data_IF_749752635675
#
_entry.id   IF_749752635675
#
_cell.length_a   1.000
_cell.length_b   1.000
_cell.length_c   1.000
_cell.angle_alpha   90.00
_cell.angle_beta   90.00
_cell.angle_gamma   90.00
#
_symmetry.space_group_name_H-M   'P 1'
#
loop_
_entity.id
_entity.type
_entity.pdbx_description
1 polymer ?
#
# COMPACT_ATOMS: atom_id res chain seq x y z
N UNK A 1 -28.51 -40.09 -9.43
CA UNK A 1 -28.49 -39.26 -7.67
C UNK A 1 -27.67 -39.39 -7.39
N UNK A 2 -26.61 -40.24 -6.97
CA UNK A 2 -25.41 -40.78 -6.62
C UNK A 2 -24.41 -39.60 -7.27
N UNK A 3 -23.86 -39.66 -8.32
CA UNK A 3 -22.52 -38.60 -9.14
C UNK A 3 -23.43 -37.12 -8.84
N UNK A 4 -24.32 -36.91 -8.07
CA UNK A 4 -24.83 -35.54 -7.71
C UNK A 4 -24.57 -35.31 -6.41
N UNK A 5 -24.87 -36.42 -5.64
CA UNK A 5 -24.51 -36.23 -3.98
C UNK A 5 -23.06 -35.86 -4.13
N UNK A 6 -22.32 -36.79 -4.73
CA UNK A 6 -20.87 -37.08 -4.48
C UNK A 6 -20.52 -35.65 -5.37
N UNK A 7 -20.38 -35.13 -5.64
CA UNK A 7 -20.45 -33.85 -6.38
C UNK A 7 -20.55 -32.51 -5.03
N UNK A 8 -21.88 -32.62 -4.23
CA UNK A 8 -22.45 -31.36 -3.74
C UNK A 8 -21.60 -31.33 -2.46
N UNK A 9 -21.00 -33.04 -2.24
CA UNK A 9 -20.11 -33.32 -0.91
C UNK A 9 -18.87 -32.81 -1.31
N UNK A 10 -18.17 -32.68 -2.36
CA UNK A 10 -16.69 -32.21 -2.66
C UNK A 10 -16.73 -30.47 -2.65
N UNK A 11 -17.51 -29.95 -3.39
CA UNK A 11 -18.04 -28.47 -3.74
C UNK A 11 -18.01 -28.06 -1.67
N UNK A 12 -18.89 -28.76 -0.76
CA UNK A 12 -19.31 -28.53 0.58
C UNK A 12 -17.77 -28.67 0.91
N UNK A 13 -16.63 -29.49 1.20
CA UNK A 13 -16.18 -30.01 1.88
C UNK A 13 -14.54 -28.86 1.32
N UNK A 14 -15.05 -28.57 -0.10
CA UNK A 14 -13.63 -27.24 -0.55
C UNK A 14 -14.52 -26.18 -0.04
N UNK A 15 -15.41 -25.32 -0.02
CA UNK A 15 -15.99 -24.70 1.00
C UNK A 15 -15.33 -24.54 2.37
N UNK A 16 -15.45 -25.83 2.93
CA UNK A 16 -15.33 -26.19 4.31
C UNK A 16 -13.29 -25.70 4.55
N UNK A 17 -12.93 -26.05 3.47
CA UNK A 17 -11.72 -25.96 3.42
C UNK A 17 -11.16 -24.40 3.16
N UNK A 18 -11.64 -23.32 2.50
CA UNK A 18 -11.59 -22.25 2.32
C UNK A 18 -11.71 -21.39 3.92
N UNK A 19 -12.82 -22.10 4.42
CA UNK A 19 -13.41 -20.99 5.40
C UNK A 19 -11.96 -21.54 6.78
N UNK A 20 -11.60 -22.70 6.84
CA UNK A 20 -10.22 -22.91 7.43
C UNK A 20 -9.09 -22.18 7.37
N UNK A 21 -8.88 -21.57 6.29
CA UNK A 21 -7.56 -21.35 5.94
C UNK A 21 -7.65 -19.65 5.22
N UNK A 22 -8.96 -18.84 4.78
CA UNK A 22 -8.62 -17.56 3.61
C UNK A 22 -8.53 -16.86 5.02
N UNK A 23 -7.38 -15.72 3.83
CA UNK A 23 -6.71 -14.85 4.85
C UNK A 23 -6.05 -15.02 6.18
N UNK A 24 -5.86 -16.44 6.48
CA UNK A 24 -4.64 -16.78 7.40
C UNK A 24 -3.47 -16.75 7.10
N UNK A 25 -3.05 -16.07 5.77
CA UNK A 25 -1.65 -16.07 5.41
C UNK A 25 -1.26 -17.55 4.91
N UNK A 26 -1.67 -18.95 5.97
CA UNK A 26 -1.65 -20.64 5.50
C UNK A 26 -1.58 -20.93 4.16
N UNK A 27 -1.94 -20.45 3.18
CA UNK A 27 -2.01 -20.79 1.56
C UNK A 27 -0.97 -19.91 0.84
N UNK A 28 0.25 -20.06 0.24
CA UNK A 28 1.36 -19.58 0.08
C UNK A 28 0.99 -19.88 -2.10
N UNK A 29 0.04 -18.70 -2.73
CA UNK A 29 -0.24 -18.86 -4.27
C UNK A 29 0.93 -18.84 -4.71
N UNK A 30 2.31 -18.40 -4.20
CA UNK A 30 3.57 -18.03 -5.33
C UNK A 30 4.40 -16.66 -4.74
N UNK A 31 5.27 -16.47 -5.27
CA UNK A 31 5.69 -15.11 -5.52
C UNK A 31 6.37 -15.04 -6.92
N UNK A 32 6.14 -13.68 -7.93
CA UNK A 32 6.09 -13.08 -8.65
C UNK A 32 7.32 -12.45 -9.52
N UNK A 33 8.14 -12.57 -10.44
CA UNK A 33 9.21 -12.23 -10.78
C UNK A 33 9.37 -11.47 -12.21
N UNK A 34 9.70 -10.31 -12.58
CA UNK A 34 9.89 -9.87 -13.80
C UNK A 34 11.54 -10.44 -14.39
N UNK A 35 11.68 -11.24 -15.15
CA UNK A 35 12.80 -11.73 -16.00
C UNK A 35 13.20 -11.24 -17.03
N UNK A 36 14.18 -10.72 -17.33
CA UNK A 36 14.49 -10.47 -18.53
C UNK A 36 15.78 -10.35 -19.12
N UNK A 37 16.23 -11.01 -20.28
CA UNK A 37 17.33 -11.01 -20.81
C UNK A 37 17.97 -10.03 -21.28
N UNK A 38 19.14 -9.24 -21.28
CA UNK A 38 19.39 -8.09 -21.28
C UNK A 38 18.64 -7.39 -21.13
N UNK A 39 17.77 -7.08 -20.01
CA UNK A 39 17.51 -5.83 -19.09
C UNK A 39 16.65 -4.89 -19.99
N UNK A 40 16.25 -3.53 -19.54
CA UNK A 40 16.07 -2.47 -20.44
C UNK A 40 17.42 -1.67 -20.72
N UNK A 41 18.60 -2.36 -20.56
CA UNK A 41 19.73 -1.32 -20.81
C UNK A 41 20.04 -1.59 -22.10
N UNK A 42 20.55 -0.39 -22.83
CA UNK A 42 21.31 -0.76 -24.24
C UNK A 42 22.12 -1.65 -24.08
N UNK A 43 22.15 -2.30 -25.51
CA UNK A 43 22.92 -3.59 -25.82
C UNK A 43 24.27 -3.28 -25.49
N UNK A 44 23.99 -1.81 -26.39
CA UNK A 44 25.75 -1.34 -26.64
C UNK A 44 26.15 -0.91 -25.25
N UNK A 45 25.69 -0.99 -24.33
CA UNK A 45 26.12 -0.59 -22.95
C UNK A 45 26.35 -1.59 -22.49
N UNK A 46 26.68 -2.91 -22.45
CA UNK A 46 26.52 -4.11 -21.97
C UNK A 46 27.64 -5.37 -22.66
N UNK A 47 28.58 -5.36 -22.18
CA UNK A 47 29.44 -6.19 -22.23
C UNK A 47 29.40 -7.55 -23.70
N UNK A 48 29.99 -7.61 -24.49
CA UNK A 48 29.01 -8.45 -25.34
C UNK A 48 29.65 -10.06 -24.73
N UNK A 49 30.75 -10.03 -23.78
CA UNK A 49 31.20 -11.64 -23.51
C UNK A 49 30.14 -12.45 -22.43
N UNK A 50 29.25 -11.59 -21.96
CA UNK A 50 28.63 -12.11 -20.56
C UNK A 50 27.35 -11.91 -21.08
N UNK A 51 26.51 -13.04 -20.69
CA UNK A 51 24.67 -13.08 -20.25
C UNK A 51 24.34 -12.42 -19.62
N UNK A 52 23.36 -11.72 -19.43
CA UNK A 52 22.95 -10.27 -18.62
C UNK A 52 21.60 -10.90 -18.34
N UNK A 53 21.19 -11.20 -17.01
CA UNK A 53 19.83 -11.64 -16.52
C UNK A 53 19.54 -11.16 -15.49
N UNK A 54 18.01 -9.97 -15.53
CA UNK A 54 17.78 -9.17 -15.17
C UNK A 54 16.86 -9.89 -14.24
N UNK A 55 16.69 -9.68 -12.81
CA UNK A 55 15.06 -10.39 -11.99
C UNK A 55 14.95 -9.22 -10.94
N UNK A 56 14.00 -8.85 -11.20
CA UNK A 56 13.22 -8.23 -10.40
C UNK A 56 11.76 -8.62 -9.90
N UNK A 57 11.55 -8.75 -8.31
CA UNK A 57 10.16 -9.01 -7.75
C UNK A 57 8.71 -8.05 -8.13
N UNK A 58 8.13 -8.88 -8.14
CA UNK A 58 6.79 -8.21 -9.12
C UNK A 58 5.47 -8.18 -7.51
N UNK A 59 4.71 -7.56 -7.44
CA UNK A 59 3.77 -8.06 -7.18
C UNK A 59 2.26 -7.83 -8.11
N UNK A 60 0.98 -8.58 -7.41
CA UNK A 60 -0.31 -8.52 -8.37
C UNK A 60 -0.58 -6.65 -8.32
N UNK A 61 -0.91 -5.89 -9.11
CA UNK A 61 -1.35 -4.74 -9.58
C UNK A 61 -2.77 -5.01 -9.90
N UNK A 62 -3.47 -3.55 -9.14
CA UNK A 62 -5.14 -3.65 -9.18
C UNK A 62 -5.44 -1.83 -9.10
N UNK A 63 -6.63 -1.98 -9.70
CA UNK A 63 -6.91 -0.18 -9.42
C UNK A 63 -7.76 -0.16 -8.16
N UNK A 64 -8.23 1.01 -7.67
CA UNK A 64 -9.03 1.24 -6.99
C UNK A 64 -10.07 0.28 -6.69
N UNK A 65 -10.88 0.26 -8.38
CA UNK A 65 -11.88 -0.29 -8.46
C UNK A 65 -12.14 -1.54 -8.07
N UNK A 66 -10.76 -2.25 -8.42
CA UNK A 66 -10.80 -3.80 -8.41
C UNK A 66 -10.54 -4.21 -7.06
N UNK A 67 -9.94 -3.50 -6.63
CA UNK A 67 -9.72 -3.89 -4.83
C UNK A 67 -10.64 -3.62 -4.41
N UNK A 68 -11.76 -3.16 -4.51
CA UNK A 68 -13.33 -3.61 -3.82
C UNK A 68 -13.95 -4.79 -3.91
N UNK A 69 -13.64 -5.54 -5.20
CA UNK A 69 -14.04 -6.38 -5.81
C UNK A 69 -13.33 -8.01 -5.28
N UNK A 70 -11.58 -7.64 -4.69
CA UNK A 70 -10.80 -8.57 -4.63
C UNK A 70 -9.91 -8.68 -2.58
N UNK A 71 -11.12 -8.93 -2.36
CA UNK A 71 -11.36 -9.07 -0.81
C UNK A 71 -10.02 -10.02 -0.13
N UNK A 72 -10.27 -11.39 -0.66
CA UNK A 72 -9.34 -12.54 -0.37
C UNK A 72 -8.20 -12.69 -0.68
N UNK A 73 -7.11 -13.51 -0.09
CA UNK A 73 -5.90 -14.35 -0.61
C UNK A 73 -5.81 -14.87 -1.81
N UNK A 74 -6.85 -15.39 -2.31
CA UNK A 74 -7.12 -16.34 -3.39
C UNK A 74 -7.46 -15.27 -4.03
N UNK A 75 -8.29 -14.03 -4.11
CA UNK A 75 -8.57 -13.40 -5.67
C UNK A 75 -7.37 -12.56 -5.81
N UNK A 76 -6.95 -12.10 -4.75
CA UNK A 76 -5.68 -11.80 -5.48
C UNK A 76 -4.43 -12.24 -6.30
N UNK A 77 -4.62 -13.24 -6.02
CA UNK A 77 -3.94 -14.65 -6.93
C UNK A 77 -4.42 -15.18 -7.87
N UNK A 78 -5.41 -15.02 -8.42
CA UNK A 78 -6.33 -15.68 -9.02
C UNK A 78 -6.66 -14.57 -10.27
N UNK A 79 -6.57 -14.89 -11.48
CA UNK A 79 -6.95 -13.84 -13.04
C UNK A 79 -6.30 -13.26 -13.16
N UNK A 80 -4.98 -12.84 -12.93
CA UNK A 80 -4.61 -12.10 -12.89
C UNK A 80 -3.26 -11.78 -13.91
N UNK A 81 -3.24 -10.32 -14.57
CA UNK A 81 -2.09 -10.59 -15.27
C UNK A 81 -1.30 -9.23 -15.23
N UNK A 82 -1.59 -8.22 -14.46
CA UNK A 82 -1.04 -6.59 -13.99
C UNK A 82 -0.07 -7.25 -12.69
N UNK A 83 1.12 -6.60 -13.01
CA UNK A 83 2.38 -6.38 -12.02
C UNK A 83 3.18 -5.39 -11.40
N UNK A 84 3.34 -4.94 -10.75
CA UNK A 84 3.68 -3.85 -10.32
C UNK A 84 5.13 -3.91 -9.74
N UNK A 85 6.35 -3.09 -10.02
CA UNK A 85 7.77 -3.09 -9.41
C UNK A 85 8.23 -1.85 -9.12
N UNK A 86 8.37 -0.64 -7.93
CA UNK A 86 9.07 -0.08 -8.18
C UNK A 86 10.18 0.31 -8.08
N UNK A 87 10.71 1.53 -8.73
CA UNK A 87 12.12 2.09 -8.56
C UNK A 87 12.56 3.43 -8.32
N UNK A 88 13.29 3.32 -7.02
CA UNK A 88 14.16 4.79 -6.32
C UNK A 88 14.99 5.83 -7.52
N UNK A 89 14.98 6.43 -7.69
CA UNK A 89 15.37 7.80 -8.02
C UNK A 89 15.18 8.87 -7.96
N UNK A 90 16.79 10.04 -8.24
CA UNK A 90 16.44 11.67 -7.58
C UNK A 90 16.43 12.06 -8.78
N UNK A 91 15.96 13.37 -8.47
CA UNK A 91 16.45 14.48 -9.73
C UNK A 91 17.59 14.60 -10.24
N UNK A 92 18.83 14.46 -9.66
CA UNK A 92 19.92 14.45 -10.13
C UNK A 92 20.43 13.14 -10.47
N UNK A 93 19.73 12.05 -10.97
CA UNK A 93 19.41 10.60 -11.39
C UNK A 93 20.41 9.85 -10.94
N UNK A 94 20.88 9.81 -9.56
CA UNK A 94 21.27 8.95 -8.85
C UNK A 94 20.09 8.08 -7.63
N UNK A 95 20.05 7.04 -7.61
CA UNK A 95 18.82 5.48 -6.98
C UNK A 95 18.40 6.53 -5.91
N UNK A 96 19.37 6.65 -5.27
CA UNK A 96 18.86 7.47 -3.39
C UNK A 96 19.61 8.70 -3.27
N UNK A 97 19.03 9.10 -2.62
CA UNK A 97 19.24 10.69 -1.92
C UNK A 97 18.09 11.23 -0.65
N UNK A 98 18.38 12.34 -0.32
CA UNK A 98 17.10 12.69 0.51
C UNK A 98 16.33 12.76 0.17
N UNK A 99 15.36 12.91 1.27
CA UNK A 99 13.18 12.79 1.20
C UNK A 99 13.18 13.86 0.47
N UNK A 100 13.57 15.02 0.45
CA UNK A 100 13.49 16.11 -0.77
C UNK A 100 13.55 15.75 -1.94
N UNK A 101 14.42 15.24 -2.78
CA UNK A 101 14.59 14.69 -3.72
C UNK A 101 14.50 13.33 -4.20
N UNK A 102 14.06 12.46 -3.16
CA UNK A 102 14.00 11.05 -3.73
C UNK A 102 12.51 11.19 -4.51
N UNK A 103 12.62 10.55 -5.50
CA UNK A 103 11.40 9.78 -6.69
C UNK A 103 11.34 8.73 -6.67
N UNK A 104 10.02 8.37 -7.29
CA UNK A 104 9.54 6.84 -7.69
C UNK A 104 9.04 6.84 -8.08
N UNK A 105 9.81 5.84 -9.50
CA UNK A 105 9.06 5.14 -11.00
C UNK A 105 8.23 4.10 -10.13
N UNK A 106 6.83 3.83 -10.44
CA UNK A 106 6.46 2.97 -10.47
C UNK A 106 5.59 2.09 -11.85
N UNK A 107 6.43 0.86 -11.69
CA UNK A 107 6.28 0.37 -13.25
C UNK A 107 5.56 -1.11 -13.17
N UNK A 108 4.14 -0.71 -14.26
CA UNK A 108 3.17 -1.50 -14.30
C UNK A 108 3.00 -2.47 -15.55
N UNK A 109 3.59 -4.16 -15.43
CA UNK A 109 4.05 -5.24 -16.36
C UNK A 109 2.21 -5.69 -16.58
N UNK A 110 2.32 -5.71 -18.00
CA UNK A 110 0.95 -6.68 -18.53
C UNK A 110 1.50 -7.71 -19.31
N UNK A 111 0.59 -8.75 -18.22
CA UNK A 111 1.43 -9.91 -19.56
C UNK A 111 -0.03 -10.73 -20.50
N UNK A 112 0.60 -11.41 -21.56
CA UNK A 112 -0.09 -12.20 -22.55
C UNK A 112 -1.62 -12.76 -21.96
N UNK A 113 -1.11 -13.48 -20.88
CA UNK A 113 -2.01 -14.41 -20.41
C UNK A 113 -2.59 -13.98 -18.89
N UNK A 114 -3.54 -14.67 -18.17
CA UNK A 114 -3.93 -14.28 -16.53
C UNK A 114 -3.10 -15.42 -15.77
N UNK A 115 -2.47 -15.01 -14.99
CA UNK A 115 -2.00 -16.45 -13.71
C UNK A 115 -3.56 -17.08 -13.07
N UNK A 116 -3.37 -18.12 -12.46
CA UNK A 116 -2.67 -18.99 -13.28
C UNK A 116 -3.16 -19.45 -13.94
N UNK A 117 -1.95 -19.98 -14.60
CA UNK A 117 -1.59 -20.80 -16.73
C UNK A 117 -1.01 -22.09 -17.23
N UNK A 118 -1.31 -22.73 -17.78
CA UNK A 118 -0.95 -23.86 -18.42
C UNK A 118 0.76 -23.98 -18.89
N UNK A 119 1.15 -22.34 -18.54
CA UNK A 119 2.59 -22.01 -18.18
C UNK A 119 3.52 -21.59 -16.83
N UNK A 120 4.52 -21.63 -15.85
CA UNK A 120 4.65 -20.72 -15.06
C UNK A 120 5.17 -19.75 -15.53
N UNK A 121 5.51 -19.20 -16.76
CA UNK A 121 6.10 -18.01 -17.24
C UNK A 121 5.47 -17.48 -18.19
N UNK A 122 4.98 -16.37 -18.27
CA UNK A 122 4.05 -15.87 -19.11
C UNK A 122 4.98 -14.44 -19.67
N UNK A 123 4.93 -14.30 -21.03
CA UNK A 123 5.63 -13.00 -21.61
C UNK A 123 4.77 -11.46 -21.68
N UNK A 124 5.52 -10.72 -20.98
CA UNK A 124 5.18 -9.30 -20.73
C UNK A 124 4.80 -8.65 -22.05
N UNK A 125 3.75 -8.08 -22.69
CA UNK A 125 3.20 -7.80 -23.76
C UNK A 125 3.04 -5.79 -23.92
N UNK A 126 2.88 -5.65 -22.24
CA UNK A 126 2.58 -4.04 -22.71
C UNK A 126 3.31 -3.73 -20.76
N UNK A 127 3.67 -2.41 -20.76
CA UNK A 127 4.02 -1.81 -19.67
C UNK A 127 3.92 -0.37 -19.54
N UNK A 128 3.80 0.19 -18.08
CA UNK A 128 3.39 1.49 -18.04
C UNK A 128 4.16 2.17 -16.89
N UNK A 129 4.41 3.10 -16.96
CA UNK A 129 5.14 3.91 -16.36
C UNK A 129 4.77 5.33 -15.75
N UNK A 130 4.26 5.35 -14.55
CA UNK A 130 4.48 6.86 -13.60
C UNK A 130 5.39 7.01 -12.62
N UNK A 131 6.13 7.87 -12.84
CA UNK A 131 6.76 8.84 -11.68
C UNK A 131 6.14 9.43 -10.96
N UNK A 132 6.40 9.29 -9.69
CA UNK A 132 6.26 9.94 -8.24
C UNK A 132 6.99 11.06 -8.00
N UNK A 133 6.66 12.65 -7.59
CA UNK A 133 7.76 13.47 -7.37
C UNK A 133 7.90 13.36 -5.61
N UNK A 134 8.93 13.92 -4.79
CA UNK A 134 9.35 13.36 -3.22
C UNK A 134 7.75 13.41 -2.32
N UNK A 135 7.18 14.75 -2.37
CA UNK A 135 5.84 14.62 -2.04
C UNK A 135 4.90 13.43 -2.05
N UNK A 136 4.45 12.71 -3.40
CA UNK A 136 3.96 12.64 -3.46
C UNK A 136 4.61 10.54 -2.69
N UNK A 137 5.63 10.61 -3.21
CA UNK A 137 6.41 9.65 -2.31
C UNK A 137 6.42 9.53 -0.50
N UNK A 138 6.28 10.61 -0.25
CA UNK A 138 6.14 11.00 1.20
C UNK A 138 4.61 10.23 1.59
N UNK A 139 3.63 11.12 0.60
CA UNK A 139 1.99 10.95 0.63
C UNK A 139 1.82 9.13 1.03
N UNK A 140 2.75 8.42 -0.03
CA UNK A 140 2.33 6.86 -0.73
C UNK A 140 2.72 6.35 0.56
N UNK A 141 4.05 6.76 0.82
CA UNK A 141 4.29 5.84 2.33
C UNK A 141 3.98 6.13 3.52
N UNK A 142 3.51 7.13 3.81
CA UNK A 142 2.68 7.38 4.91
C UNK A 142 0.88 6.48 5.06
N UNK A 143 0.67 6.56 3.81
CA UNK A 143 -0.86 6.21 3.61
C UNK A 143 -0.51 4.42 3.94
N UNK A 144 0.51 3.84 3.16
CA UNK A 144 0.47 2.53 3.12
C UNK A 144 0.92 2.19 4.95
N UNK A 145 1.61 3.22 5.86
CA UNK A 145 2.16 2.73 7.14
C UNK A 145 0.56 3.20 7.88
N UNK A 146 -0.08 4.35 8.08
CA UNK A 146 -1.56 4.31 8.24
C UNK A 146 -2.59 2.83 8.23
N UNK A 147 -2.71 2.63 6.89
CA UNK A 147 -3.83 1.56 6.59
C UNK A 147 -2.65 0.36 7.80
N UNK A 148 -1.25 -0.08 6.99
CA UNK A 148 -0.82 -1.25 7.99
C UNK A 148 -1.33 -1.50 9.14
N UNK A 149 -0.87 -0.33 10.20
CA UNK A 149 -1.10 0.13 11.53
C UNK A 149 -2.38 -0.49 12.14
N UNK A 150 -3.52 0.45 11.11
CA UNK A 150 -4.75 0.33 11.20
C UNK A 150 -5.07 -1.30 11.16
N UNK A 151 -4.98 -1.92 10.31
CA UNK A 151 -5.19 -3.13 9.55
C UNK A 151 -4.89 -4.16 10.84
N UNK A 152 -3.50 -3.98 11.37
CA UNK A 152 -2.95 -4.89 12.63
C UNK A 152 -4.08 -4.61 14.03
N UNK A 153 -4.11 -3.38 13.95
CA UNK A 153 -5.12 -2.68 15.21
C UNK A 153 -6.42 -3.38 15.10
N UNK A 154 -7.13 -4.16 14.16
CA UNK A 154 -8.49 -4.78 13.99
C UNK A 154 -8.58 -5.60 13.63
N UNK A 155 -7.45 -6.80 13.52
CA UNK A 155 -7.32 -8.05 13.59
C UNK A 155 -7.98 -8.86 14.93
N UNK A 156 -9.10 -9.67 14.34
CA UNK A 156 -9.68 -10.54 15.63
C UNK A 156 -8.61 -10.78 16.64
N UNK A 157 -7.33 -11.53 15.88
CA UNK A 157 -6.32 -12.14 16.71
C UNK A 157 -5.35 -10.88 16.87
N UNK A 158 -4.69 -10.18 16.90
CA UNK A 158 -4.13 -8.99 17.01
C UNK A 158 -2.17 -9.93 16.92
N UNK A 159 -1.97 -10.20 16.47
CA UNK A 159 -0.08 -10.53 16.51
C UNK A 159 0.56 -9.37 17.09
N UNK A 160 0.88 -9.70 18.00
CA UNK A 160 2.17 -8.36 19.07
C UNK A 160 2.74 -8.81 18.39
N UNK A 161 3.99 -9.27 18.67
CA UNK A 161 5.06 -8.87 17.66
C UNK A 161 4.96 -8.55 16.54
N UNK A 162 3.96 -8.78 15.71
CA UNK A 162 4.25 -7.65 14.38
C UNK A 162 3.65 -6.02 14.32
N UNK A 163 2.85 -5.87 15.39
CA UNK A 163 2.21 -4.91 16.25
C UNK A 163 3.30 -4.00 16.51
N UNK A 164 4.08 -4.94 17.39
CA UNK A 164 5.30 -4.29 18.46
C UNK A 164 6.87 -3.51 17.25
N UNK A 165 6.87 -4.49 16.13
CA UNK A 165 7.62 -4.36 15.21
C UNK A 165 7.38 -2.73 14.22
N UNK A 166 6.23 -2.91 13.86
CA UNK A 166 5.47 -2.02 13.06
C UNK A 166 4.99 -0.46 14.05
N UNK A 167 4.75 -0.53 15.39
CA UNK A 167 4.29 0.88 15.87
C UNK A 167 5.78 1.22 16.21
N UNK A 168 7.10 0.40 16.87
CA UNK A 168 8.37 1.00 17.20
C UNK A 168 9.30 1.35 15.61
N UNK A 169 8.71 0.84 14.81
CA UNK A 169 9.80 1.12 13.27
C UNK A 169 8.62 2.73 12.85
N UNK A 170 7.70 2.96 13.80
CA UNK A 170 6.86 4.63 13.40
C UNK A 170 7.38 5.21 14.63
N UNK A 171 7.51 5.36 15.49
CA UNK A 171 7.58 6.12 16.68
C UNK A 171 8.84 6.38 17.13
N UNK A 172 9.91 5.37 17.46
CA UNK A 172 11.09 5.05 18.05
C UNK A 172 11.95 4.58 16.88
N UNK A 173 11.97 5.51 16.00
CA UNK A 173 13.32 4.85 14.48
C UNK A 173 14.31 5.61 15.02
N UNK A 174 15.14 4.40 15.07
CA UNK A 174 16.75 4.95 15.30
C UNK A 174 17.71 4.72 14.19
N UNK A 175 17.88 4.55 12.84
CA UNK A 175 18.42 4.55 11.88
C UNK A 175 18.22 4.62 10.73
N UNK A 176 16.38 5.16 10.18
CA UNK A 176 16.68 5.56 9.13
C UNK A 176 15.90 6.93 9.71
N UNK A 177 15.80 7.83 8.50
CA UNK A 177 15.72 9.66 8.75
C UNK A 177 14.31 9.54 9.27
N UNK A 178 13.37 8.61 9.43
CA UNK A 178 12.05 8.30 10.15
C UNK A 178 10.66 9.33 9.48
N UNK A 179 9.25 9.13 9.86
CA UNK A 179 8.23 9.63 9.22
C UNK A 179 8.19 11.63 9.43
N UNK A 180 9.14 11.91 10.46
CA UNK A 180 9.36 13.07 10.83
C UNK A 180 10.30 13.45 10.06
N UNK A 181 11.04 12.84 9.11
CA UNK A 181 11.83 13.55 7.78
C UNK A 181 10.48 14.58 6.74
N UNK A 182 9.55 13.42 6.80
CA UNK A 182 8.81 13.67 5.67
C UNK A 182 8.07 15.16 5.70
N UNK A 183 7.56 15.28 7.66
CA UNK A 183 6.69 16.49 7.68
C UNK A 183 7.68 17.75 8.00
N UNK A 184 9.25 17.57 8.20
CA UNK A 184 9.96 18.95 8.16
C UNK A 184 10.12 18.61 6.88
N UNK A 185 10.56 17.96 5.91
CA UNK A 185 10.59 17.94 4.53
C UNK A 185 9.35 19.18 3.48
N UNK A 186 8.16 18.50 4.10
CA UNK A 186 7.00 18.96 3.31
C UNK A 186 6.30 19.86 3.89
N UNK A 187 6.20 19.58 4.95
CA UNK A 187 4.69 20.39 6.80
C UNK A 187 5.35 21.70 6.49
N UNK A 188 6.62 21.76 7.13
CA UNK A 188 7.10 23.52 7.53
C UNK A 188 6.96 24.58 6.67
N UNK A 189 6.33 25.44 7.09
CA UNK A 189 5.34 26.71 6.36
C UNK A 189 6.60 26.84 5.06
N UNK A 190 8.16 26.68 5.55
CA UNK A 190 8.77 27.53 4.64
C UNK A 190 9.38 26.38 3.31
N UNK A 191 9.16 25.62 3.57
CA UNK A 191 9.07 24.58 2.39
C UNK A 191 7.89 24.22 1.93
N UNK A 192 7.01 23.70 2.74
CA UNK A 192 5.43 23.79 1.86
C UNK A 192 5.10 24.43 0.55
N UNK A 193 5.27 25.62 0.57
CA UNK A 193 5.16 26.92 -0.37
C UNK A 193 5.87 26.00 -1.65
N UNK A 194 6.86 25.32 -1.51
CA UNK A 194 7.21 25.01 -2.68
C UNK A 194 6.43 23.66 -3.38
N UNK A 195 5.48 23.10 -3.03
CA UNK A 195 4.44 21.91 -3.43
C UNK A 195 3.04 22.21 -3.22
N UNK A 196 2.12 21.86 -4.12
CA UNK A 196 1.13 22.49 -4.68
C UNK A 196 0.17 21.87 -3.09
N UNK A 197 -0.68 23.18 -2.83
CA UNK A 197 -1.46 23.16 -1.75
C UNK A 197 -2.36 22.08 -1.50
N UNK A 198 -2.83 21.44 -2.45
CA UNK A 198 -3.60 19.79 -2.42
C UNK A 198 -2.80 18.82 -1.84
N UNK A 199 -1.87 18.41 -2.01
CA UNK A 199 -0.37 17.87 -1.69
C UNK A 199 -0.04 17.87 -0.48
N UNK A 200 0.07 19.30 -0.12
CA UNK A 200 0.27 19.13 1.20
C UNK A 200 -0.71 19.52 2.55
N UNK A 201 -2.10 19.39 2.04
CA UNK A 201 -3.43 19.17 2.42
C UNK A 201 -3.72 17.70 2.56
N UNK A 202 -3.25 17.15 1.81
CA UNK A 202 -3.45 15.47 1.93
C UNK A 202 -2.69 14.99 2.55
N UNK A 203 -1.09 15.29 2.45
CA UNK A 203 -0.23 14.97 3.60
C UNK A 203 -0.04 15.41 4.88
N UNK A 204 -1.03 16.49 5.28
CA UNK A 204 -1.06 16.89 6.36
C UNK A 204 -2.38 15.82 7.48
N UNK A 205 -3.55 15.55 6.56
CA UNK A 205 -4.49 14.70 7.11
C UNK A 205 -3.95 13.15 7.04
N UNK A 206 -3.21 12.76 6.34
CA UNK A 206 -2.10 11.43 6.98
C UNK A 206 -1.72 11.69 7.83
N UNK A 207 -1.01 11.90 7.93
CA UNK A 207 -0.06 12.79 9.24
C UNK A 207 -0.73 12.53 10.59
N UNK A 208 -2.27 13.27 10.43
CA UNK A 208 -3.42 12.92 11.59
C UNK A 208 -3.48 11.82 11.72
N UNK A 209 -4.18 11.06 10.59
CA UNK A 209 -4.37 9.60 10.60
C UNK A 209 -3.46 9.00 11.01
N UNK A 210 -2.17 8.77 11.10
CA UNK A 210 -1.14 8.50 11.30
C UNK A 210 -0.75 8.59 12.49
N UNK A 211 -0.51 9.74 13.55
CA UNK A 211 -1.19 10.19 14.97
C UNK A 211 -1.89 8.77 15.38
N UNK A 212 -3.02 9.37 14.80
CA UNK A 212 -4.39 8.34 15.89
C UNK A 212 -4.07 6.96 15.34
N UNK A 213 -3.44 6.41 14.53
CA UNK A 213 -3.23 4.98 14.39
C UNK A 213 -1.80 4.56 15.02
N UNK A 214 -1.18 5.51 15.37
CA UNK A 214 -0.12 5.31 16.15
C UNK A 214 -0.75 5.09 17.76
N UNK A 215 -1.19 6.00 18.11
CA UNK A 215 -1.96 5.68 19.37
C UNK A 215 -2.84 4.83 19.94
N UNK A 216 -3.52 4.35 18.58
CA UNK A 216 -4.07 3.21 18.61
C UNK A 216 -3.55 1.70 18.71
N UNK A 217 -2.68 2.02 17.92
CA UNK A 217 -1.38 0.17 18.66
C UNK A 217 -0.94 0.57 19.58
N UNK A 218 -0.28 1.62 20.50
CA UNK A 218 -0.52 1.74 21.89
C UNK A 218 -0.77 1.16 22.55
N UNK A 219 -1.98 1.64 22.83
CA UNK A 219 -3.37 1.09 23.35
C UNK A 219 -3.74 -0.04 23.20
N UNK A 220 -3.70 -0.75 22.10
CA UNK A 220 -3.78 -2.03 21.54
C UNK A 220 -2.49 -3.24 22.44
N UNK A 221 -1.48 -2.85 21.84
CA UNK A 221 0.08 -3.00 22.64
C UNK A 221 -0.22 -2.85 24.36
N UNK A 222 -0.73 -1.94 25.03
CA UNK A 222 -0.63 -2.24 26.48
C UNK A 222 -1.59 -3.14 27.00
N UNK A 223 -3.00 -3.87 26.20
CA UNK A 223 -3.55 -4.63 26.67
C UNK A 223 -2.96 -6.15 26.45
N UNK A 224 -2.03 -6.21 25.51
CA UNK A 224 -0.83 -7.50 25.20
C UNK A 224 0.10 -7.74 25.98
N UNK A 225 0.57 -6.33 26.31
CA UNK A 225 1.88 -7.05 27.03
C UNK A 225 1.81 -7.83 28.26
N UNK A 226 2.88 -8.22 28.49
CA UNK A 226 2.96 -8.85 30.45
C UNK A 226 4.00 -7.63 31.33
N UNK A 227 4.00 -7.72 32.30
CA UNK A 227 4.98 -7.21 33.19
C UNK A 227 6.63 -6.90 32.65
N UNK A 228 7.00 -8.21 32.16
CA UNK A 228 8.44 -7.99 31.49
C UNK A 228 8.62 -6.91 29.98
N UNK A 229 7.35 -5.77 29.73
CA UNK A 229 7.36 -5.00 28.33
C UNK A 229 6.60 -3.89 28.77
N UNK A 230 6.54 -4.23 30.26
CA UNK A 230 5.71 -2.46 30.80
C UNK A 230 6.70 -0.98 30.06
N UNK A 231 8.28 -1.53 30.69
CA UNK A 231 9.38 -0.25 30.35
C UNK A 231 9.39 -0.16 29.11
N UNK A 232 9.94 -1.08 28.26
CA UNK A 232 9.48 -0.89 27.12
C UNK A 232 8.43 -0.37 26.05
N UNK A 233 7.06 -0.19 27.08
CA UNK A 233 5.96 0.24 26.32
C UNK A 233 5.92 1.75 26.49
N UNK A 234 6.64 1.95 28.31
CA UNK A 234 7.06 3.27 28.10
C UNK A 234 7.50 4.47 27.53
N UNK A 235 8.63 3.75 27.31
CA UNK A 235 9.65 4.17 26.48
C UNK A 235 8.95 4.28 25.10
N UNK A 236 8.09 3.41 24.27
CA UNK A 236 7.56 3.43 23.04
C UNK A 236 6.73 4.70 23.50
N UNK A 237 5.64 4.82 24.86
CA UNK A 237 4.57 6.34 24.75
C UNK A 237 5.45 7.38 25.03
N UNK A 238 6.82 7.47 25.27
CA UNK A 238 7.28 8.70 25.62
C UNK A 238 8.03 9.18 24.02
N UNK A 239 8.03 8.25 23.05
CA UNK A 239 8.76 8.80 21.67
C UNK A 239 7.29 9.27 21.07
N UNK A 240 6.25 8.68 21.43
CA UNK A 240 4.95 9.18 20.68
C UNK A 240 4.79 10.22 20.82
N UNK A 241 4.92 10.93 22.19
CA UNK A 241 4.94 11.96 22.63
C UNK A 241 5.39 13.01 22.15
N UNK A 242 6.90 12.71 22.25
CA UNK A 242 7.59 13.27 21.61
C UNK A 242 7.32 13.68 20.26
N UNK A 243 7.13 12.60 19.32
CA UNK A 243 6.51 12.91 18.04
C UNK A 243 5.42 13.85 17.99
N UNK A 244 4.51 13.91 18.48
CA UNK A 244 3.29 14.81 18.61
C UNK A 244 3.27 15.62 18.76
N UNK A 245 4.63 16.19 20.06
CA UNK A 245 4.82 17.51 19.81
C UNK A 245 5.58 18.08 18.97
N UNK A 246 6.71 17.20 18.09
CA UNK A 246 6.87 17.90 17.06
C UNK A 246 6.46 18.59 16.05
N UNK A 247 5.37 16.90 15.64
CA UNK A 247 4.34 17.07 14.45
C UNK A 247 3.02 18.43 14.89
N UNK A 248 3.13 18.60 16.04
CA UNK A 248 2.31 20.57 16.22
C UNK A 248 3.05 21.13 16.29
N UNK A 249 4.27 21.36 16.48
CA UNK A 249 4.73 22.21 15.77
C UNK A 249 5.08 22.69 14.72
N UNK A 250 5.20 21.82 13.86
CA UNK A 250 5.92 21.76 12.20
C UNK A 250 4.02 22.25 11.71
N UNK A 251 3.55 21.49 12.01
CA UNK A 251 1.72 21.40 11.73
C UNK A 251 1.13 22.90 11.84
N UNK A 252 1.86 23.95 13.02
CA UNK A 252 1.23 24.64 13.92
C UNK A 252 -0.02 24.42 14.29
N UNK A 253 -0.69 23.06 14.47
CA UNK A 253 -2.24 23.04 14.96
C UNK A 253 -1.54 21.77 16.36
N UNK A 254 -2.59 21.80 17.27
CA UNK A 254 -2.53 20.91 18.23
C UNK A 254 -2.67 19.60 17.97
N UNK A 255 -2.31 18.78 17.66
CA UNK A 255 -2.34 17.58 17.24
C UNK A 255 -2.62 16.18 18.73
N UNK A 256 -3.86 16.58 19.29
CA UNK A 256 -3.84 15.79 20.08
C UNK A 256 -4.62 14.23 19.98
N UNK A 257 -3.76 13.36 20.67
CA UNK A 257 -4.45 11.85 20.49
C UNK A 257 -5.88 11.75 21.43
N UNK A 258 -6.78 11.41 20.87
CA UNK A 258 -8.01 11.43 21.95
C UNK A 258 -8.13 10.45 22.72
N UNK A 259 -7.43 10.54 23.33
CA UNK A 259 -7.97 9.66 24.56
C UNK A 259 -9.31 9.54 25.38
N UNK A 260 -9.92 9.83 24.85
CA UNK A 260 -11.83 9.80 25.59
C UNK A 260 -12.44 8.75 24.90
N UNK A 261 -12.62 7.51 26.23
CA UNK A 261 -12.87 6.28 26.11
C UNK A 261 -14.76 6.55 25.68
N UNK A 262 -15.15 7.34 25.84
CA UNK A 262 -17.17 8.48 25.99
C UNK A 262 -17.58 8.00 24.60
N UNK A 263 -16.24 8.51 23.52
CA UNK A 263 -16.75 8.88 22.05
C UNK A 263 -16.71 7.44 21.19
N UNK A 264 -16.64 6.55 21.59
CA UNK A 264 -16.73 5.24 21.04
C UNK A 264 -17.89 4.79 20.48
N UNK A 265 -19.34 5.60 20.48
CA UNK A 265 -20.24 5.52 20.29
C UNK A 265 -20.80 6.56 18.98
N UNK A 266 -20.41 6.63 18.00
CA UNK A 266 -20.79 7.38 17.33
C UNK A 266 -19.71 7.14 15.65
N UNK A 267 -20.55 6.08 14.72
CA UNK A 267 -20.54 6.04 13.96
C UNK A 267 -20.53 7.25 13.01
N UNK A 268 -19.29 7.77 12.59
CA UNK A 268 -19.13 8.36 11.15
C UNK A 268 -19.36 7.72 10.21
N UNK A 269 -20.26 7.73 9.48
CA UNK A 269 -20.55 6.97 7.99
C UNK A 269 -20.13 8.42 7.29
N UNK A 270 -18.81 7.97 6.87
CA UNK A 270 -17.97 9.05 6.05
C UNK A 270 -19.21 9.18 4.52
N UNK A 271 -19.77 10.44 4.12
CA UNK A 271 -20.12 10.77 3.26
C UNK A 271 -19.06 10.57 2.01
N UNK A 272 -18.73 9.47 1.26
CA UNK A 272 -18.27 9.77 -0.48
C UNK A 272 -19.28 11.25 -0.82
N UNK A 273 -18.27 11.47 -0.99
CA UNK A 273 -17.81 13.39 -2.05
C UNK A 273 -17.91 12.53 -2.96
N UNK A 274 -19.17 12.39 -3.58
CA UNK A 274 -19.36 12.27 -5.28
C UNK A 274 -18.81 13.20 -6.27
N UNK A 275 -18.13 13.71 -6.52
CA UNK A 275 -17.46 14.55 -8.01
C UNK A 275 -18.20 13.80 -9.26
N UNK A 276 -19.19 13.66 -9.70
CA UNK A 276 -19.82 13.30 -10.83
C UNK A 276 -19.45 14.52 -12.07
N UNK A 277 -18.37 14.26 -12.95
CA UNK A 277 -18.59 14.98 -14.37
C UNK A 277 -18.01 13.94 -15.22
N UNK A 278 -18.84 13.14 -15.84
CA UNK A 278 -18.43 12.14 -17.21
C UNK A 278 -18.55 13.21 -18.17
N UNK A 279 -17.34 12.73 -19.07
CA UNK A 279 -17.31 14.17 -20.47
C UNK A 279 -18.53 13.34 -21.66
N UNK A 280 -19.39 13.69 -22.00
CA UNK A 280 -20.38 13.29 -23.01
C UNK A 280 -19.74 12.52 -24.21
N UNK A 281 -20.16 10.90 -24.51
CA UNK A 281 -19.63 11.08 -26.18
C UNK A 281 -20.92 11.16 -27.12
N UNK A 282 -19.87 11.93 -28.35
CA UNK A 282 -21.16 11.84 -29.03
C UNK A 282 -21.81 10.85 -29.45
N UNK A 283 -22.86 10.92 -29.64
CA UNK A 283 -24.13 9.69 -30.40
C UNK A 283 -23.50 9.70 -31.95
N UNK A 284 -23.32 8.68 -32.57
CA UNK A 284 -23.39 8.36 -34.00
C UNK A 284 -25.02 7.84 -34.89
N UNK A 285 -25.47 8.37 -35.08
CA UNK A 285 -26.06 8.27 -35.64
C UNK A 285 -26.32 7.43 -36.96
N UNK A 286 -26.99 6.01 -36.47
CA UNK A 286 -26.62 4.98 -38.07
C UNK A 286 -28.13 5.46 -38.67
N UNK A 287 -28.11 5.99 -39.72
CA UNK A 287 -29.10 5.69 -40.48
C UNK A 287 -29.67 4.09 -41.27
N UNK A 288 -31.18 3.52 -40.68
CA UNK A 288 -31.28 2.83 -41.78
C UNK A 288 -31.63 3.12 -42.94
N UNK A 289 -31.22 2.42 -44.08
CA UNK A 289 -31.59 2.93 -44.95
C UNK A 289 -31.92 1.50 -45.69
N UNK A 290 -33.22 1.18 -46.32
CA UNK A 290 -33.97 0.10 -46.78
C UNK A 290 -33.64 -0.49 -48.04
N UNK A 291 -34.13 -1.71 -48.36
CA UNK A 291 -33.92 -2.81 -48.96
C UNK A 291 -34.24 -1.51 -50.64
N UNK A 292 -33.55 -1.71 -51.88
CA UNK A 292 -34.32 -2.50 -53.16
C UNK A 292 -32.90 -3.23 -53.61
#
# INVERSE_FOLDING_TARGET
FQKLSDLYYDIHRSYLKVAEVVNSEKRLFGRYYRVAFYGQVNPKDLDPKYAYIQVTYVTPFFEEKEIEDRKTDFEMHHNINRFVFETPFTLSGKKHGGVEEQCKRRTVLTTSHLFPYVKKRIQVISQSSTELNPIEVAIDEMSKKVSELNQLCTMDDVDMIRLQLKVQGSVSVKVNAGPMAYARAFLEETNAKRYPDNQVKLLKEIFRQFADACGQALDVNERLIKEDQLEYQEELRSHYKDMLSELSAIMNEQITYRDDPSKRGAERTCPLVISRAAPAVPTVSISASEEV
#
